data_IF_240836516155
#
_entry.id   IF_240836516155
#
_cell.length_a   1.000
_cell.length_b   1.000
_cell.length_c   1.000
_cell.angle_alpha   90.00
_cell.angle_beta   90.00
_cell.angle_gamma   90.00
#
_symmetry.space_group_name_H-M   'P 1'
#
loop_
_entity.id
_entity.type
_entity.pdbx_description
1 polymer ?
#
# COMPACT_ATOMS: atom_id res chain seq x y z
N UNK A 1 -6.07 9.17 -17.96
CA UNK A 1 -4.40 8.33 -17.87
C UNK A 1 -4.39 6.94 -18.82
N UNK A 2 -3.78 6.74 -19.19
CA UNK A 2 -3.22 4.96 -20.11
C UNK A 2 -2.94 4.28 -18.74
N UNK A 3 -3.87 2.95 -18.44
CA UNK A 3 -3.08 1.76 -17.56
C UNK A 3 -2.12 1.28 -17.64
N UNK A 4 -1.74 1.61 -19.12
CA UNK A 4 0.08 1.07 -19.21
C UNK A 4 0.80 2.13 -19.20
N UNK A 5 0.41 3.35 -18.67
CA UNK A 5 1.92 4.36 -18.14
C UNK A 5 1.57 3.98 -16.91
N UNK A 6 0.49 2.87 -15.68
CA UNK A 6 0.80 2.59 -14.71
C UNK A 6 1.70 1.44 -14.52
N UNK A 7 1.00 0.54 -15.51
CA UNK A 7 1.92 -1.10 -15.61
C UNK A 7 3.13 -1.06 -16.52
N UNK A 8 3.77 0.20 -16.99
CA UNK A 8 5.17 0.36 -17.40
C UNK A 8 5.97 0.78 -16.58
N UNK A 9 5.28 1.07 -15.22
CA UNK A 9 6.48 1.84 -15.05
C UNK A 9 7.69 0.50 -13.88
N UNK A 10 8.60 1.37 -13.81
CA UNK A 10 9.80 0.56 -12.89
C UNK A 10 9.38 -0.31 -11.67
N UNK A 11 9.38 -1.52 -11.67
CA UNK A 11 8.95 -1.85 -10.19
C UNK A 11 10.55 -2.12 -9.13
N UNK A 12 10.81 -1.47 -8.50
CA UNK A 12 11.84 -1.74 -7.42
C UNK A 12 11.07 -2.50 -6.23
N UNK A 13 11.08 -2.79 -5.97
CA UNK A 13 9.91 -3.26 -4.65
C UNK A 13 8.70 -4.42 -5.50
N UNK A 14 8.31 -5.65 -4.67
CA UNK A 14 7.25 -6.57 -4.65
C UNK A 14 5.87 -6.01 -5.27
N UNK A 15 5.67 -4.73 -4.69
CA UNK A 15 4.50 -4.01 -5.19
C UNK A 15 4.54 -2.43 -5.29
N UNK A 16 3.95 -1.57 -6.34
CA UNK A 16 3.14 -0.56 -6.28
C UNK A 16 1.95 0.11 -5.50
N UNK A 17 1.74 1.29 -5.10
CA UNK A 17 1.00 1.10 -4.49
C UNK A 17 1.03 2.67 -4.56
N UNK A 18 -0.55 3.12 -3.52
CA UNK A 18 -0.54 4.85 -3.50
C UNK A 18 -0.56 4.71 -1.70
N UNK A 19 0.19 6.00 -1.44
CA UNK A 19 -0.33 6.14 0.19
C UNK A 19 -1.98 6.30 0.82
N UNK A 20 -2.08 5.10 1.72
CA UNK A 20 -3.57 6.19 2.18
C UNK A 20 -3.09 6.82 3.83
N UNK A 21 -3.51 8.39 2.62
CA UNK A 21 -3.36 9.35 3.75
C UNK A 21 -4.34 9.18 4.56
N UNK A 22 -5.45 8.88 4.98
CA UNK A 22 -6.73 9.04 5.70
C UNK A 22 -5.84 8.33 6.93
N UNK A 23 -5.16 6.66 6.89
CA UNK A 23 -4.98 5.72 7.64
C UNK A 23 -3.57 6.56 8.61
N UNK A 24 -2.52 7.47 7.57
CA UNK A 24 -1.24 7.78 8.15
C UNK A 24 -1.44 8.65 9.27
N UNK A 25 -3.10 9.29 9.07
CA UNK A 25 -3.03 10.37 10.42
C UNK A 25 -3.36 9.46 11.82
N UNK A 26 -3.64 8.03 11.47
CA UNK A 26 -4.47 7.34 12.53
C UNK A 26 -2.94 6.37 12.80
N UNK A 27 -1.98 6.43 13.60
CA UNK A 27 -1.16 5.46 14.34
C UNK A 27 -1.52 5.13 14.93
N UNK A 28 -2.09 4.83 15.86
CA UNK A 28 -3.11 3.62 16.68
C UNK A 28 -2.98 2.76 15.65
N UNK A 29 -3.89 2.52 14.68
CA UNK A 29 -4.10 1.95 13.94
C UNK A 29 -3.86 1.00 13.46
N UNK A 30 -2.40 1.50 12.87
CA UNK A 30 -1.03 1.07 12.44
C UNK A 30 -0.28 -0.05 13.88
N UNK A 31 -0.44 0.30 14.62
CA UNK A 31 0.09 -0.01 15.84
C UNK A 31 -0.48 -1.47 16.31
N UNK A 32 -2.43 -1.51 15.97
CA UNK A 32 -3.03 -2.54 16.20
C UNK A 32 -2.81 -3.67 15.38
N UNK A 33 -2.61 -2.97 14.12
CA UNK A 33 -2.07 -4.25 13.28
C UNK A 33 -0.52 -4.84 13.33
N UNK A 34 0.18 -4.56 14.35
CA UNK A 34 1.60 -5.05 14.46
C UNK A 34 2.84 -4.46 13.54
N UNK A 35 2.32 -3.18 12.76
CA UNK A 35 2.95 -2.47 11.95
C UNK A 35 4.36 -1.89 12.41
N UNK A 36 5.55 -2.08 12.05
CA UNK A 36 7.02 -0.97 13.08
C UNK A 36 6.40 0.34 12.81
N UNK A 37 6.70 0.87 14.07
CA UNK A 37 6.56 2.31 14.34
C UNK A 37 7.03 3.24 12.73
N UNK A 38 6.14 3.98 12.39
CA UNK A 38 6.26 5.08 11.09
C UNK A 38 6.51 3.87 9.96
N UNK A 39 5.76 2.95 9.63
CA UNK A 39 5.57 2.16 8.70
C UNK A 39 4.68 2.96 8.03
N UNK A 40 4.92 2.92 6.44
CA UNK A 40 3.58 3.58 5.89
C UNK A 40 2.83 2.27 5.34
N UNK A 41 0.92 3.01 5.14
CA UNK A 41 -0.07 2.25 4.69
C UNK A 41 -0.13 2.70 3.67
N UNK A 42 -0.76 1.62 2.64
CA UNK A 42 -1.26 1.78 1.44
C UNK A 42 -2.76 1.75 0.81
N UNK A 43 -3.44 2.49 0.36
CA UNK A 43 -4.94 1.92 0.15
C UNK A 43 -4.54 1.00 -1.49
N UNK A 44 -5.54 -0.30 -0.92
CA UNK A 44 -5.47 -1.68 -1.94
C UNK A 44 -5.92 -1.63 -3.07
N UNK A 45 -6.90 -0.32 -3.25
CA UNK A 45 -8.24 -0.15 -4.49
C UNK A 45 -7.10 -0.09 -5.85
N UNK A 46 -5.76 -0.03 -6.19
CA UNK A 46 -5.29 -0.23 -6.74
C UNK A 46 -3.88 -0.55 -6.53
N UNK A 47 -3.55 -1.23 -7.14
CA UNK A 47 -1.79 -1.70 -6.78
C UNK A 47 -1.65 -2.56 -8.20
N UNK A 48 -0.37 -2.45 -7.91
CA UNK A 48 0.79 -3.22 -9.17
C UNK A 48 1.90 -3.89 -8.68
N UNK A 49 1.43 -5.30 -9.35
CA UNK A 49 2.42 -6.71 -8.84
C UNK A 49 3.57 -6.81 -9.79
N UNK A 50 4.62 -7.19 -8.95
CA UNK A 50 5.93 -7.74 -9.82
C UNK A 50 5.67 -9.03 -9.20
N UNK A 51 4.91 -9.66 -10.49
CA UNK A 51 4.33 -11.07 -9.93
C UNK A 51 5.31 -12.03 -9.80
N UNK A 52 7.10 -11.85 -10.09
CA UNK A 52 8.06 -12.79 -10.38
C UNK A 52 8.07 -12.60 -8.40
N UNK A 53 8.49 -11.55 -8.22
CA UNK A 53 8.80 -11.32 -6.44
C UNK A 53 7.97 -11.65 -5.86
N UNK A 54 6.73 -11.22 -6.25
CA UNK A 54 5.18 -11.72 -5.12
C UNK A 54 5.09 -13.60 -5.15
N UNK A 55 5.42 -14.24 -6.24
CA UNK A 55 5.63 -15.71 -6.53
C UNK A 55 6.56 -16.05 -5.84
N UNK A 56 7.54 -16.03 -6.03
CA UNK A 56 8.92 -16.10 -5.47
C UNK A 56 9.11 -16.25 -4.13
N UNK A 57 8.48 -15.11 -2.86
CA UNK A 57 8.24 -14.85 -1.54
C UNK A 57 6.94 -15.44 -1.01
N UNK A 58 6.15 -16.21 -2.24
CA UNK A 58 4.92 -16.25 -1.65
C UNK A 58 4.27 -15.27 -0.77
N UNK A 59 4.21 -14.15 -1.15
CA UNK A 59 3.79 -12.97 -0.63
C UNK A 59 1.89 -12.66 -0.33
N UNK A 60 1.23 -13.19 -1.58
CA UNK A 60 -0.17 -13.35 -1.90
C UNK A 60 -0.70 -14.65 -0.89
N UNK A 61 -0.25 -15.89 -0.74
CA UNK A 61 -0.22 -16.80 0.37
C UNK A 61 0.02 -16.41 1.77
N UNK A 62 0.84 -15.88 1.88
CA UNK A 62 0.78 -14.91 3.25
C UNK A 62 -0.15 -14.12 3.38
N UNK A 63 -0.57 -13.28 2.73
CA UNK A 63 -1.57 -12.38 2.94
C UNK A 63 -3.01 -12.98 3.18
N UNK A 64 -3.44 -14.01 2.28
CA UNK A 64 -4.36 -14.86 2.76
C UNK A 64 -4.74 -15.28 4.21
N UNK A 65 -3.31 -16.25 4.74
CA UNK A 65 -2.96 -16.57 5.78
C UNK A 65 -3.32 -16.00 7.12
N UNK A 66 -2.89 -14.32 6.51
CA UNK A 66 -2.73 -13.01 7.56
C UNK A 66 -3.97 -12.94 8.15
N UNK A 67 -4.81 -12.28 6.53
CA UNK A 67 -5.96 -12.07 6.22
C UNK A 67 -6.85 -12.79 7.85
N UNK A 68 -7.00 -14.54 7.16
CA UNK A 68 -7.38 -15.74 8.15
C UNK A 68 -7.34 -15.70 9.67
N UNK A 69 -6.13 -15.56 10.15
CA UNK A 69 -5.85 -15.32 11.02
C UNK A 69 -5.80 -14.41 12.17
N UNK A 70 -5.87 -13.07 11.21
CA UNK A 70 -6.18 -12.23 12.05
C UNK A 70 -7.60 -11.31 11.89
N UNK A 71 -8.33 -12.24 11.46
CA UNK A 71 -9.73 -11.73 10.71
C UNK A 71 -10.15 -10.63 10.56
N UNK A 72 -9.10 -10.29 9.48
CA UNK A 72 -9.07 -8.82 9.06
C UNK A 72 -9.24 -9.11 7.43
N UNK A 73 -9.84 -7.69 6.63
CA UNK A 73 -9.87 -7.09 5.45
C UNK A 73 -8.30 -7.66 4.60
N UNK A 74 -8.47 -7.65 3.70
CA UNK A 74 -7.16 -7.76 1.87
C UNK A 74 -6.51 -6.54 2.74
N UNK A 75 -6.98 -5.18 2.77
CA UNK A 75 -6.23 -4.64 2.71
C UNK A 75 -5.12 -4.45 3.91
N UNK A 76 -6.02 -4.37 5.29
CA UNK A 76 -5.16 -4.57 6.69
C UNK A 76 -3.59 -5.80 6.32
N UNK A 77 -4.25 -6.91 5.78
CA UNK A 77 -3.53 -8.19 5.37
C UNK A 77 -2.16 -7.87 4.25
N UNK A 78 -2.48 -7.46 3.19
CA UNK A 78 -2.19 -6.38 2.43
C UNK A 78 -0.63 -6.08 3.16
N UNK A 79 -1.24 -4.90 4.15
CA UNK A 79 -0.14 -3.51 4.50
C UNK A 79 0.70 -4.68 5.93
N UNK A 80 0.45 -6.23 6.54
CA UNK A 80 1.31 -6.36 7.45
C UNK A 80 1.95 -7.40 6.53
N UNK A 81 1.64 -8.00 5.12
CA UNK A 81 2.84 -9.07 4.82
C UNK A 81 3.90 -8.40 3.74
N UNK A 82 3.26 -6.68 2.97
CA UNK A 82 3.90 -6.17 2.15
C UNK A 82 4.64 -4.78 2.75
N UNK A 83 4.66 -4.76 4.38
CA UNK A 83 5.64 -4.22 5.17
C UNK A 83 6.92 -4.46 4.73
N UNK A 84 7.35 -3.25 4.29
CA UNK A 84 8.61 -2.99 3.48
C UNK A 84 8.99 -3.62 2.33
N UNK A 85 8.14 -3.70 1.82
CA UNK A 85 8.06 -4.48 0.46
C UNK A 85 6.82 -4.02 -1.34
N UNK A 86 6.86 -2.96 -0.55
CA UNK A 86 6.11 -1.93 -1.45
C UNK A 86 6.85 -0.64 -1.96
N UNK A 87 6.70 -0.12 -3.38
CA UNK A 87 7.13 1.79 -3.46
C UNK A 87 5.84 2.43 -3.54
N UNK A 88 6.27 3.62 -3.59
CA UNK A 88 4.81 4.66 -3.43
C UNK A 88 4.44 4.82 -5.21
N UNK A 89 3.43 5.04 -5.44
CA UNK A 89 2.78 5.33 -7.02
C UNK A 89 2.42 6.82 -6.84
N UNK A 90 2.32 7.47 -7.46
CA UNK A 90 1.56 8.84 -7.79
C UNK A 90 0.28 8.66 -7.67
N UNK A 91 -0.35 9.68 -6.80
CA UNK A 91 -1.71 9.36 -6.48
C UNK A 91 -2.86 9.59 -6.59
N UNK A 92 -2.70 10.37 -7.86
CA UNK A 92 -3.56 10.59 -9.26
C UNK A 92 -4.18 9.38 -9.35
N UNK A 93 -2.74 8.24 -9.70
CA UNK A 93 -3.54 6.86 -9.83
C UNK A 93 -4.84 5.94 -8.54
N UNK A 94 -4.98 6.37 -7.51
CA UNK A 94 -5.64 6.36 -6.35
C UNK A 94 -6.13 7.34 -5.27
N UNK A 95 -6.73 8.09 -6.22
CA UNK A 95 -6.83 9.11 -5.38
C UNK A 95 -8.39 8.91 -4.41
N UNK A 96 -7.96 8.99 -3.53
CA UNK A 96 -9.06 8.74 -1.82
C UNK A 96 -9.94 10.00 -2.16
N UNK A 97 -11.58 9.65 -1.74
CA UNK A 97 -12.42 11.11 -1.28
C UNK A 97 -12.68 11.37 0.01
N UNK A 98 -12.36 10.15 1.21
CA UNK A 98 -12.76 10.65 2.13
C UNK A 98 -11.67 11.26 3.17
N UNK A 99 -12.24 12.76 3.62
CA UNK A 99 -11.12 13.49 4.68
C UNK A 99 -10.41 14.59 3.79
N UNK A 100 -10.97 14.64 2.41
CA UNK A 100 -10.53 16.19 1.59
C UNK A 100 -8.96 16.75 2.00
N UNK A 101 -7.86 15.95 1.77
CA UNK A 101 -6.94 16.67 1.87
C UNK A 101 -6.23 17.19 0.42
N UNK A 102 -6.07 18.51 0.15
CA UNK A 102 -5.36 18.64 -0.98
C UNK A 102 -4.27 17.88 -1.69
N UNK A 103 -4.00 17.63 -2.77
CA UNK A 103 -3.06 16.68 -3.21
C UNK A 103 -1.97 17.16 -3.30
N UNK A 104 -1.60 18.90 -2.92
CA UNK A 104 -0.19 19.20 -3.03
C UNK A 104 0.34 19.24 -1.35
N UNK A 105 -0.82 18.88 -0.53
CA UNK A 105 -0.14 18.59 0.77
C UNK A 105 -0.05 17.09 1.11
N UNK A 106 -0.98 16.47 0.59
CA UNK A 106 -0.69 14.67 -0.23
C UNK A 106 0.87 14.89 -0.24
N UNK A 107 1.49 14.88 -1.32
CA UNK A 107 2.35 14.70 -2.50
C UNK A 107 3.43 14.96 -1.60
N UNK A 108 3.97 16.57 -1.20
CA UNK A 108 4.70 16.85 -0.62
C UNK A 108 5.24 16.07 0.86
N UNK A 109 4.51 15.44 1.32
CA UNK A 109 5.14 14.78 2.12
C UNK A 109 5.53 13.23 2.67
N UNK A 110 5.66 12.61 0.83
CA UNK A 110 6.06 11.40 0.99
C UNK A 110 6.87 11.32 0.06
N UNK A 111 7.92 12.53 -0.31
CA UNK A 111 8.64 12.14 -1.04
C UNK A 111 10.01 12.58 -0.76
N UNK A 112 10.09 13.55 0.15
CA UNK A 112 11.51 13.62 0.38
C UNK A 112 11.99 13.07 1.74
#
# INVERSE_FOLDING_TARGET
RDINDLAGQTLHAPMLAAHDDYMYFRPSYRQKLGLKPGAPYFNSGVVVFDMNAVRADGLLERTRKTAIQGSMNDQNALNVVFEGKWQTMHPNWNLQSLGTIRFSQAWARHFA
#
